data_IF_382354943610
#
_entry.id   IF_382354943610
#
_cell.length_a   1.000
_cell.length_b   1.000
_cell.length_c   1.000
_cell.angle_alpha   90.00
_cell.angle_beta   90.00
_cell.angle_gamma   90.00
#
_symmetry.space_group_name_H-M   'P 1'
#
loop_
_entity.id
_entity.type
_entity.pdbx_description
1 polymer ?
#
# COMPACT_ATOMS: atom_id res chain seq x y z
N UNK A 1 -22.88 -6.98 -2.15
CA UNK A 1 -22.78 -4.85 -2.29
C UNK A 1 -21.70 -4.60 -1.20
N UNK A 2 -21.24 -3.28 -1.68
CA UNK A 2 -20.43 -2.54 -0.52
C UNK A 2 -21.21 -2.34 0.50
N UNK A 3 -22.38 -2.00 0.48
CA UNK A 3 -22.78 -2.20 2.07
C UNK A 3 -23.30 -3.01 2.47
N UNK A 4 -23.16 -3.93 2.06
CA UNK A 4 -23.22 -5.77 3.17
C UNK A 4 -22.36 -5.82 3.29
N UNK A 5 -20.81 -5.34 3.01
CA UNK A 5 -19.81 -5.91 3.39
C UNK A 5 -19.28 -4.74 4.67
N UNK A 6 -19.53 -3.56 4.55
CA UNK A 6 -19.52 -2.43 5.75
C UNK A 6 -20.34 -3.26 6.54
N UNK A 7 -21.54 -3.47 6.40
CA UNK A 7 -22.33 -4.18 7.65
C UNK A 7 -22.05 -5.68 8.18
N UNK A 8 -21.13 -5.91 7.61
CA UNK A 8 -20.37 -7.70 8.13
C UNK A 8 -19.42 -7.16 9.04
N UNK A 9 -18.91 -5.80 8.90
CA UNK A 9 -18.40 -5.74 10.45
C UNK A 9 -18.49 -4.25 10.71
N UNK A 10 -19.30 -3.42 10.80
CA UNK A 10 -19.49 -2.29 11.71
C UNK A 10 -21.49 -2.57 12.08
N UNK A 11 -22.10 -2.02 12.82
CA UNK A 11 -23.36 -1.59 13.36
C UNK A 11 -23.42 -0.63 12.95
N UNK A 12 -23.65 0.23 11.60
CA UNK A 12 -23.48 1.45 11.44
C UNK A 12 -25.02 1.94 9.88
N UNK A 13 -25.35 2.66 9.72
CA UNK A 13 -26.38 2.88 8.95
C UNK A 13 -25.94 3.30 7.79
N UNK A 14 -25.96 2.30 6.74
CA UNK A 14 -25.32 2.90 5.24
C UNK A 14 -26.11 3.18 4.68
N UNK A 15 -26.07 4.73 4.04
CA UNK A 15 -26.84 5.24 2.79
C UNK A 15 -25.88 5.31 1.32
N UNK A 16 -26.72 4.30 0.51
CA UNK A 16 -26.45 4.71 -1.15
C UNK A 16 -26.73 5.35 -1.65
N UNK A 17 -25.81 6.67 -2.35
CA UNK A 17 -25.92 7.24 -3.15
C UNK A 17 -26.25 7.10 -4.55
N UNK A 18 -27.20 6.77 -5.52
CA UNK A 18 -27.42 6.01 -6.67
C UNK A 18 -27.11 7.44 -7.47
N UNK A 19 -26.34 7.55 -8.32
CA UNK A 19 -26.91 8.77 -9.29
C UNK A 19 -27.18 8.33 -10.81
N UNK A 20 -27.10 6.74 -10.83
CA UNK A 20 -26.93 5.97 -12.35
C UNK A 20 -28.06 6.71 -12.90
N UNK A 21 -29.54 6.69 -12.68
CA UNK A 21 -30.51 7.67 -13.70
C UNK A 21 -30.25 8.98 -14.07
N UNK A 22 -29.19 9.56 -14.09
CA UNK A 22 -28.50 10.91 -14.61
C UNK A 22 -27.64 10.32 -15.89
N UNK A 23 -27.35 9.14 -16.17
CA UNK A 23 -26.82 8.05 -16.70
C UNK A 23 -26.97 7.77 -18.05
N UNK A 24 -28.54 8.25 -18.20
CA UNK A 24 -29.57 7.56 -19.20
C UNK A 24 -28.97 8.42 -20.98
N UNK A 25 -28.82 7.39 -22.00
CA UNK A 25 -27.96 7.92 -23.29
C UNK A 25 -29.18 8.62 -24.56
N UNK A 26 -28.11 9.11 -25.20
CA UNK A 26 -27.19 8.96 -25.85
C UNK A 26 -26.10 10.05 -25.44
N UNK A 27 -25.14 9.42 -24.99
CA UNK A 27 -23.55 10.38 -24.54
C UNK A 27 -23.80 11.02 -23.65
N UNK A 28 -23.41 10.87 -22.62
CA UNK A 28 -23.32 11.78 -21.35
C UNK A 28 -21.52 12.13 -21.80
N UNK A 29 -21.41 13.76 -22.19
CA UNK A 29 -19.98 14.10 -22.27
C UNK A 29 -19.64 13.74 -20.62
N UNK A 30 -18.64 13.51 -20.38
CA UNK A 30 -17.99 13.27 -19.04
C UNK A 30 -18.12 14.83 -18.52
N UNK A 31 -17.57 16.04 -18.74
CA UNK A 31 -17.97 17.01 -18.90
C UNK A 31 -19.22 17.39 -18.22
N UNK A 32 -20.28 16.81 -18.48
CA UNK A 32 -22.12 17.24 -17.93
C UNK A 32 -21.70 16.32 -16.70
N UNK A 33 -21.03 14.87 -16.47
CA UNK A 33 -20.82 14.00 -14.91
C UNK A 33 -19.90 15.09 -14.20
N UNK A 34 -18.94 15.45 -14.53
CA UNK A 34 -17.84 16.90 -13.68
C UNK A 34 -19.09 18.03 -13.35
N UNK A 35 -19.77 18.45 -14.28
CA UNK A 35 -20.60 19.74 -13.91
C UNK A 35 -21.90 18.94 -12.86
N UNK A 36 -22.21 17.76 -12.74
CA UNK A 36 -23.72 17.15 -11.92
C UNK A 36 -22.83 16.93 -10.67
N UNK A 37 -21.47 16.92 -10.81
CA UNK A 37 -21.13 16.11 -9.35
C UNK A 37 -21.45 17.02 -8.45
N UNK A 38 -21.33 18.91 -8.71
CA UNK A 38 -21.52 19.92 -8.02
C UNK A 38 -23.28 20.01 -7.87
N UNK A 39 -23.98 19.93 -8.23
CA UNK A 39 -25.22 19.45 -8.06
C UNK A 39 -25.65 18.12 -7.64
N UNK A 40 -25.48 17.30 -7.70
CA UNK A 40 -25.40 15.96 -6.67
C UNK A 40 -24.69 16.20 -5.70
N UNK A 41 -23.46 16.65 -5.40
CA UNK A 41 -23.35 17.55 -4.02
C UNK A 41 -24.22 18.16 -3.01
N UNK A 42 -24.99 19.42 -4.20
CA UNK A 42 -25.79 20.24 -3.30
C UNK A 42 -27.16 19.08 -2.75
N UNK A 43 -27.56 18.01 -3.40
CA UNK A 43 -28.50 17.34 -2.80
C UNK A 43 -28.34 16.50 -1.50
N UNK A 44 -26.77 15.97 -1.87
CA UNK A 44 -26.12 15.36 -0.88
C UNK A 44 -26.16 16.42 0.15
N UNK A 45 -25.77 17.39 0.56
CA UNK A 45 -25.88 18.29 1.66
C UNK A 45 -27.18 18.46 1.99
N UNK A 46 -28.27 18.08 1.20
CA UNK A 46 -29.29 18.68 2.05
C UNK A 46 -29.96 17.14 2.73
N UNK A 47 -29.60 16.28 1.70
CA UNK A 47 -29.75 14.84 3.01
C UNK A 47 -28.82 14.59 4.38
N UNK A 48 -27.96 15.53 4.49
CA UNK A 48 -27.29 15.20 5.37
C UNK A 48 -27.53 16.65 6.60
N UNK A 49 -27.86 18.09 5.87
CA UNK A 49 -28.97 18.64 6.68
C UNK A 49 -29.99 18.08 7.29
N UNK A 50 -30.92 17.22 6.40
CA UNK A 50 -32.07 17.08 6.66
C UNK A 50 -31.97 15.68 8.20
N UNK A 51 -30.69 14.96 8.35
CA UNK A 51 -30.12 14.04 8.77
C UNK A 51 -29.81 14.46 10.19
N UNK A 52 -29.56 15.89 10.21
CA UNK A 52 -28.96 16.52 11.13
C UNK A 52 -30.39 17.37 12.03
N UNK A 53 -31.34 18.01 11.04
CA UNK A 53 -32.15 18.95 11.89
C UNK A 53 -33.36 17.91 12.07
N UNK A 54 -33.69 17.31 11.36
CA UNK A 54 -34.65 16.22 11.81
C UNK A 54 -34.37 15.09 12.46
N UNK A 55 -33.25 14.58 12.09
CA UNK A 55 -33.20 13.54 13.54
C UNK A 55 -32.10 13.45 14.32
N UNK A 56 -31.78 14.49 14.26
CA UNK A 56 -30.93 14.91 15.60
C UNK A 56 -29.43 14.37 15.45
N UNK A 57 -29.48 14.15 14.02
CA UNK A 57 -27.49 13.19 13.58
C UNK A 57 -26.57 14.45 14.20
N UNK A 58 -25.71 13.85 14.98
CA UNK A 58 -24.39 14.97 15.38
C UNK A 58 -23.67 14.28 14.03
N UNK A 59 -23.30 15.35 13.21
CA UNK A 59 -22.44 15.45 11.74
C UNK A 59 -21.21 15.13 12.08
N UNK A 60 -20.08 14.63 13.51
CA UNK A 60 -19.44 14.26 13.51
C UNK A 60 -19.08 13.15 13.69
N UNK A 61 -20.30 12.24 13.91
CA UNK A 61 -20.46 10.99 13.47
C UNK A 61 -20.68 10.85 11.84
N UNK A 62 -21.17 11.37 10.89
CA UNK A 62 -21.06 11.49 9.40
C UNK A 62 -19.81 11.17 9.12
N UNK A 63 -19.73 9.92 8.39
CA UNK A 63 -19.30 9.30 7.10
C UNK A 63 -19.44 9.73 6.09
N UNK A 64 -18.57 10.19 5.01
CA UNK A 64 -19.19 10.29 3.93
C UNK A 64 -17.67 9.74 2.70
N UNK A 65 -18.56 8.52 2.08
CA UNK A 65 -16.99 8.11 1.23
C UNK A 65 -17.28 8.01 -0.35
N UNK A 66 -16.41 8.70 -1.12
CA UNK A 66 -16.53 9.18 -2.25
C UNK A 66 -16.08 9.01 -3.18
N UNK A 67 -15.70 8.11 -4.59
CA UNK A 67 -15.03 7.17 -5.14
C UNK A 67 -15.35 7.73 -6.67
N UNK A 68 -13.78 8.58 -7.01
CA UNK A 68 -13.68 8.63 -8.50
C UNK A 68 -14.40 10.06 -8.55
N UNK A 69 -15.51 10.51 -9.22
CA UNK A 69 -15.61 12.10 -9.27
C UNK A 69 -16.94 12.26 -8.00
N UNK A 70 -17.35 10.72 -7.13
CA UNK A 70 -18.06 11.05 -6.10
C UNK A 70 -17.46 11.94 -5.14
N UNK A 71 -15.93 11.40 -5.28
CA UNK A 71 -14.92 12.12 -4.66
C UNK A 71 -15.48 13.28 -4.20
N UNK A 72 -15.47 14.08 -5.68
CA UNK A 72 -15.58 15.60 -5.46
C UNK A 72 -17.05 15.90 -5.02
N UNK A 73 -17.70 15.20 -5.49
CA UNK A 73 -19.00 15.11 -4.81
C UNK A 73 -19.33 15.87 -3.47
N UNK A 74 -18.99 14.54 -2.82
CA UNK A 74 -18.53 14.12 -1.13
C UNK A 74 -17.56 15.68 -1.03
N UNK A 75 -16.79 16.45 -1.52
CA UNK A 75 -16.54 17.85 -1.53
C UNK A 75 -17.42 18.94 -1.16
N UNK A 76 -17.95 18.79 -2.47
CA UNK A 76 -19.43 20.03 -2.50
C UNK A 76 -20.16 19.81 -1.36
N UNK A 77 -20.49 18.68 -0.98
CA UNK A 77 -21.26 18.54 0.49
C UNK A 77 -20.47 19.16 1.78
N UNK A 78 -19.54 18.94 1.77
CA UNK A 78 -19.01 18.90 3.16
C UNK A 78 -18.53 20.63 3.15
N UNK A 79 -17.96 21.51 2.14
CA UNK A 79 -18.55 22.61 2.09
C UNK A 79 -19.49 24.00 2.63
N UNK A 80 -20.68 22.91 1.44
CA UNK A 80 -21.66 23.21 2.24
C UNK A 80 -22.23 23.37 3.32
N UNK A 81 -21.92 22.31 4.48
CA UNK A 81 -21.97 21.45 5.43
C UNK A 81 -21.21 21.27 6.21
N UNK A 82 -20.72 22.15 6.75
CA UNK A 82 -19.47 22.14 8.38
C UNK A 82 -20.13 21.75 9.18
N UNK A 83 -18.68 20.62 9.54
CA UNK A 83 -18.49 20.03 11.14
C UNK A 83 -18.89 18.46 10.69
N UNK A 84 -19.29 18.33 9.92
CA UNK A 84 -19.37 16.57 9.02
C UNK A 84 -17.72 16.04 9.55
N UNK A 85 -18.05 14.67 10.08
CA UNK A 85 -17.05 14.27 11.02
C UNK A 85 -15.76 13.96 9.64
N UNK A 86 -15.81 12.76 8.90
CA UNK A 86 -14.63 12.23 7.66
C UNK A 86 -15.43 12.59 6.18
N UNK A 87 -14.94 12.66 5.54
CA UNK A 87 -15.09 12.60 4.06
C UNK A 87 -13.95 11.09 3.89
N UNK A 88 -13.89 10.36 3.37
CA UNK A 88 -12.96 9.55 2.34
C UNK A 88 -12.96 9.62 0.77
N UNK A 89 -11.87 9.85 0.79
CA UNK A 89 -11.58 9.84 -1.35
C UNK A 89 -11.05 8.81 -1.82
N UNK A 90 -11.54 8.12 -2.33
CA UNK A 90 -11.11 6.89 -2.69
C UNK A 90 -11.08 7.35 -4.56
N UNK A 91 -9.63 7.63 -4.74
CA UNK A 91 -8.74 7.85 -6.07
C UNK A 91 -9.63 9.13 -6.67
N UNK A 92 -9.66 10.08 -6.34
CA UNK A 92 -10.40 11.38 -6.66
C UNK A 92 -10.39 11.71 -8.03
N UNK A 93 -11.14 11.75 -8.91
CA UNK A 93 -10.65 11.62 -10.70
C UNK A 93 -10.10 13.44 -10.72
N UNK A 94 -8.99 12.92 -11.24
CA UNK A 94 -8.29 14.00 -11.91
C UNK A 94 -8.93 14.80 -12.99
N UNK A 95 -9.22 14.48 -14.11
CA UNK A 95 -9.66 15.52 -15.33
C UNK A 95 -10.47 16.18 -14.77
N UNK A 96 -10.45 17.43 -15.06
CA UNK A 96 -10.50 18.94 -14.71
C UNK A 96 -11.12 19.48 -13.34
N UNK A 97 -11.01 18.51 -12.19
CA UNK A 97 -10.55 18.87 -11.14
C UNK A 97 -8.75 19.13 -11.02
N UNK A 98 -7.67 18.46 -11.74
CA UNK A 98 -6.12 19.09 -11.88
C UNK A 98 -6.18 20.76 -11.96
N UNK A 99 -5.47 21.17 -11.14
CA UNK A 99 -4.86 22.51 -11.63
C UNK A 99 -5.85 23.43 -11.23
N UNK A 100 -6.87 23.35 -10.55
CA UNK A 100 -8.06 23.81 -10.41
C UNK A 100 -8.31 24.82 -8.46
N UNK A 101 -9.18 25.86 -8.38
CA UNK A 101 -8.95 26.52 -7.18
C UNK A 101 -9.38 25.13 -6.23
N UNK A 102 -8.85 25.34 -5.01
CA UNK A 102 -9.67 24.13 -4.39
C UNK A 102 -10.46 23.95 -3.66
N UNK A 103 -11.66 25.08 -4.08
CA UNK A 103 -13.28 24.55 -3.59
C UNK A 103 -13.80 24.45 -4.70
N UNK A 104 -13.32 23.83 -6.24
CA UNK A 104 -13.86 22.76 -6.99
C UNK A 104 -13.35 21.48 -7.22
N UNK A 105 -12.52 21.45 -5.99
CA UNK A 105 -12.02 19.75 -5.97
C UNK A 105 -12.35 19.49 -4.28
N UNK A 106 -12.07 18.08 -4.02
CA UNK A 106 -11.97 17.62 -2.38
C UNK A 106 -11.00 18.42 -2.25
N UNK A 107 -11.12 18.95 -0.98
CA UNK A 107 -9.77 19.28 0.24
C UNK A 107 -10.62 19.17 2.09
N UNK A 108 -9.13 19.23 2.15
CA UNK A 108 -9.08 19.25 3.63
C UNK A 108 -9.98 20.00 4.47
N UNK A 109 -10.48 20.94 4.03
CA UNK A 109 -11.32 21.90 4.89
C UNK A 109 -12.86 21.37 4.59
N UNK A 110 -13.59 20.46 3.68
CA UNK A 110 -14.44 20.09 3.94
C UNK A 110 -15.35 19.34 4.67
N UNK A 111 -13.91 18.35 5.54
CA UNK A 111 -14.66 17.71 6.97
C UNK A 111 -13.88 18.13 7.81
N UNK A 112 -14.05 17.17 9.22
CA UNK A 112 -13.18 17.84 10.31
C UNK A 112 -11.75 16.60 10.18
N UNK A 113 -11.85 15.68 9.45
CA UNK A 113 -10.79 14.83 8.69
C UNK A 113 -11.35 14.03 7.19
N UNK A 114 -10.07 14.41 6.52
CA UNK A 114 -10.48 13.86 4.86
C UNK A 114 -9.04 13.05 4.80
N UNK A 115 -9.16 12.11 4.24
CA UNK A 115 -8.23 10.97 4.21
C UNK A 115 -8.64 10.75 2.94
N UNK A 116 -7.51 10.07 1.90
CA UNK A 116 -7.45 10.03 0.37
C UNK A 116 -6.60 8.47 0.08
N UNK A 117 -6.86 7.99 -0.99
CA UNK A 117 -6.10 6.80 -0.97
C UNK A 117 -5.90 6.81 -2.76
N UNK A 118 -4.70 7.45 -3.24
CA UNK A 118 -4.61 7.53 -4.96
C UNK A 118 -3.92 5.73 -5.52
N UNK A 119 -4.86 5.73 -5.93
CA UNK A 119 -4.56 3.72 -6.71
C UNK A 119 -4.30 3.97 -8.03
N UNK A 120 -4.90 5.27 -8.75
CA UNK A 120 -4.26 5.66 -10.52
C UNK A 120 -4.44 6.74 -10.91
N UNK A 121 -3.55 7.64 -9.56
CA UNK A 121 -2.93 9.19 -9.99
C UNK A 121 -2.08 9.08 -11.33
N UNK A 122 -2.82 10.04 -12.20
CA UNK A 122 -1.70 10.62 -13.63
C UNK A 122 -2.18 11.89 -13.67
N UNK A 123 -1.00 12.75 -14.10
CA UNK A 123 -1.24 13.73 -15.01
C UNK A 123 -2.10 13.86 -16.48
N UNK A 124 -1.59 12.59 -16.70
CA UNK A 124 -2.23 12.35 -18.38
C UNK A 124 -3.58 11.40 -18.06
N UNK A 125 -4.85 11.58 -18.31
CA UNK A 125 -5.97 11.08 -18.80
C UNK A 125 -6.18 9.74 -19.23
N UNK A 126 -4.62 9.69 -19.94
CA UNK A 126 -4.35 8.13 -21.02
C UNK A 126 -3.63 7.48 -20.44
N UNK A 127 -2.77 7.68 -19.05
CA UNK A 127 -2.42 6.75 -18.28
C UNK A 127 -2.98 6.64 -17.16
N UNK A 128 -4.18 7.33 -16.55
CA UNK A 128 -4.63 7.15 -15.44
C UNK A 128 -5.70 8.14 -15.14
N UNK A 129 -6.57 7.57 -13.98
CA UNK A 129 -7.91 8.45 -13.65
C UNK A 129 -7.86 9.46 -12.67
N UNK A 130 -7.26 9.30 -11.30
CA UNK A 130 -7.13 9.36 -10.26
C UNK A 130 -6.44 11.22 -10.51
N UNK A 131 -6.39 12.02 -9.61
CA UNK A 131 -5.88 12.35 -9.45
C UNK A 131 -3.90 12.77 -8.76
N UNK A 132 -3.59 13.55 -8.79
CA UNK A 132 -1.86 13.37 -8.26
C UNK A 132 -1.80 14.35 -7.11
N UNK A 133 -2.78 15.41 -6.79
CA UNK A 133 -2.85 16.36 -5.78
C UNK A 133 -3.43 15.78 -4.86
N UNK A 134 -2.47 16.20 -3.84
CA UNK A 134 -3.02 16.19 -2.42
C UNK A 134 -4.82 16.75 -1.75
N UNK A 135 -5.27 15.81 -1.33
CA UNK A 135 -6.95 16.66 -1.38
C UNK A 135 -7.27 16.28 -0.13
N UNK A 136 -6.37 15.13 0.97
CA UNK A 136 -6.79 15.09 2.21
C UNK A 136 -5.86 16.12 3.33
N UNK A 137 -5.85 16.06 4.69
CA UNK A 137 -5.21 15.84 5.45
C UNK A 137 -4.47 14.92 5.71
N UNK A 138 -4.29 13.98 5.17
CA UNK A 138 -3.83 12.60 4.55
C UNK A 138 -4.12 12.13 3.52
N UNK A 139 -3.00 11.83 2.58
CA UNK A 139 -3.29 11.14 1.40
C UNK A 139 -1.97 9.99 1.11
N UNK A 140 -2.65 8.66 1.17
CA UNK A 140 -2.60 7.63 1.10
C UNK A 140 -1.99 6.80 -0.59
N UNK A 141 -0.62 6.72 -0.92
CA UNK A 141 0.00 6.30 -2.09
C UNK A 141 0.42 4.70 -1.84
N UNK A 142 -0.46 3.83 -1.77
CA UNK A 142 -0.21 2.71 -2.47
C UNK A 142 0.78 2.09 -3.41
N UNK A 143 1.28 1.51 -3.48
CA UNK A 143 2.50 0.92 -4.34
C UNK A 143 2.96 2.02 -5.08
N UNK A 144 2.59 3.76 -4.74
CA UNK A 144 3.28 4.63 -5.22
C UNK A 144 2.39 4.98 -6.56
N UNK A 145 0.94 4.77 -6.27
CA UNK A 145 -0.04 5.11 -7.33
C UNK A 145 -0.57 4.05 -8.23
N UNK A 146 0.57 2.80 -8.46
CA UNK A 146 0.65 1.72 -9.35
C UNK A 146 0.16 0.58 -8.87
N UNK A 147 -1.34 0.16 -9.20
CA UNK A 147 -1.40 -1.66 -8.55
C UNK A 147 -1.26 -2.50 -9.62
N UNK A 148 -0.98 -3.54 -9.02
CA UNK A 148 -0.40 -5.14 -9.72
C UNK A 148 -1.84 -5.68 -10.09
N UNK A 149 -1.49 -6.21 -10.88
CA UNK A 149 -2.63 -7.69 -11.17
C UNK A 149 -3.90 -6.67 -12.02
N UNK A 150 -3.66 -5.27 -11.93
CA UNK A 150 -4.45 -4.58 -13.44
C UNK A 150 -3.85 -4.93 -14.61
N UNK A 151 -4.00 -6.13 -15.49
CA UNK A 151 -3.41 -6.16 -16.09
C UNK A 151 -2.69 -5.03 -17.57
N UNK A 152 -1.29 -4.09 -17.86
CA UNK A 152 -1.07 -3.48 -18.42
C UNK A 152 0.80 -4.03 -18.70
N UNK A 153 1.01 -5.01 -19.67
CA UNK A 153 1.98 -5.49 -19.95
C UNK A 153 2.52 -4.38 -20.98
N UNK A 154 3.38 -3.64 -20.94
CA UNK A 154 4.30 -3.09 -22.14
C UNK A 154 3.82 -4.01 -23.35
N UNK A 155 4.44 -4.92 -23.15
CA UNK A 155 4.24 -6.39 -24.38
C UNK A 155 3.07 -5.94 -24.84
N UNK A 156 1.91 -6.30 -23.98
CA UNK A 156 0.59 -6.42 -24.52
C UNK A 156 0.07 -4.85 -25.49
N UNK A 157 0.59 -3.68 -25.39
CA UNK A 157 0.32 -2.50 -25.97
C UNK A 157 0.95 -2.75 -27.20
N UNK A 158 2.66 -3.20 -27.07
CA UNK A 158 3.43 -3.47 -28.58
C UNK A 158 2.81 -4.46 -29.56
N UNK A 159 2.32 -5.68 -28.81
CA UNK A 159 1.66 -6.54 -29.75
C UNK A 159 0.01 -6.83 -30.39
N UNK A 160 -0.54 -5.58 -30.20
CA UNK A 160 -1.54 -5.05 -31.20
C UNK A 160 -3.15 -6.24 -30.55
N UNK A 161 -3.08 -7.02 -30.11
CA UNK A 161 -4.44 -7.70 -29.23
C UNK A 161 -5.23 -6.50 -29.36
N UNK A 162 -5.95 -6.26 -29.86
CA UNK A 162 -7.39 -5.50 -30.00
C UNK A 162 -7.65 -4.36 -28.82
N UNK A 163 -7.18 -3.34 -29.22
CA UNK A 163 -6.52 -2.29 -28.34
C UNK A 163 -7.58 -2.04 -27.56
N UNK A 164 -9.02 -1.14 -27.56
CA UNK A 164 -9.88 -0.22 -26.92
C UNK A 164 -10.44 -0.94 -25.83
N UNK A 165 -10.51 -2.26 -25.35
CA UNK A 165 -11.13 -2.84 -24.34
C UNK A 165 -9.83 -3.32 -23.63
N UNK A 166 -8.62 -3.35 -23.77
CA UNK A 166 -7.72 -3.88 -22.65
C UNK A 166 -7.00 -2.54 -21.64
N UNK A 167 -6.99 -1.18 -22.60
CA UNK A 167 -6.11 -0.51 -21.62
C UNK A 167 -7.21 0.36 -20.79
N UNK A 168 -8.38 0.24 -21.54
CA UNK A 168 -9.61 1.13 -20.61
C UNK A 168 -9.96 -0.02 -19.36
N UNK A 169 -10.38 -1.14 -19.54
CA UNK A 169 -9.94 -2.02 -18.85
C UNK A 169 -8.96 -2.02 -17.54
N UNK A 170 -7.97 -1.90 -18.04
CA UNK A 170 -6.37 -1.63 -17.17
C UNK A 170 -6.58 -0.77 -16.07
N UNK A 171 -6.70 0.98 -16.60
CA UNK A 171 -6.94 1.58 -15.88
C UNK A 171 -8.34 1.82 -14.73
N UNK A 172 -9.64 1.16 -15.26
CA UNK A 172 -10.58 0.94 -14.31
C UNK A 172 -10.33 0.01 -13.04
N UNK A 173 -9.81 -0.96 -13.33
CA UNK A 173 -8.98 -2.35 -12.36
C UNK A 173 -8.53 -0.90 -11.65
N UNK A 174 -6.89 -0.18 -11.94
CA UNK A 174 -6.25 0.46 -11.07
C UNK A 174 -6.73 1.46 -10.21
N UNK A 175 -8.23 2.06 -10.36
CA UNK A 175 -8.77 3.35 -9.94
C UNK A 175 -9.88 2.82 -9.40
N UNK A 176 -10.07 1.40 -9.31
CA UNK A 176 -11.10 0.53 -8.60
C UNK A 176 -10.95 0.03 -7.10
N UNK A 177 -9.03 -0.04 -7.48
CA UNK A 177 -8.49 -0.49 -6.04
C UNK A 177 -8.46 0.19 -5.18
N UNK A 178 -8.16 1.55 -5.34
CA UNK A 178 -9.11 2.58 -3.98
C UNK A 178 -10.14 2.07 -2.82
N UNK A 179 -10.60 1.66 -3.60
CA UNK A 179 -12.29 1.10 -3.06
C UNK A 179 -12.15 -0.29 -2.39
N UNK A 180 -11.31 -1.70 -3.08
CA UNK A 180 -11.12 -2.42 -2.77
C UNK A 180 -10.06 -2.59 -1.37
N UNK A 181 -9.46 -1.74 -1.07
CA UNK A 181 -8.54 -1.63 -0.39
C UNK A 181 -9.16 -0.78 0.69
N UNK A 182 -9.60 0.00 0.48
CA UNK A 182 -11.34 0.64 2.04
C UNK A 182 -11.75 -0.68 2.41
N UNK A 183 -12.59 -1.11 1.46
CA UNK A 183 -13.41 -2.06 2.32
C UNK A 183 -12.88 -3.61 2.83
N UNK A 184 -11.42 -3.80 2.45
CA UNK A 184 -10.74 -4.49 2.90
C UNK A 184 -10.25 -4.64 4.19
N UNK A 185 -10.02 -2.79 4.25
CA UNK A 185 -9.66 -2.49 5.66
C UNK A 185 -10.28 -2.39 6.75
N UNK A 186 -11.66 -2.83 6.31
CA UNK A 186 -12.55 -3.15 7.67
C UNK A 186 -12.36 -4.93 8.08
N UNK A 187 -11.50 -5.28 7.49
CA UNK A 187 -10.97 -6.90 8.29
C UNK A 187 -9.64 -6.25 9.20
N UNK A 188 -10.05 -6.27 10.60
CA UNK A 188 -9.00 -6.46 11.35
C UNK A 188 -8.39 -7.46 11.92
N UNK A 189 -8.66 -8.86 11.35
CA UNK A 189 -7.52 -9.98 11.48
C UNK A 189 -6.95 -10.20 10.13
N UNK A 190 -7.49 -9.34 9.01
CA UNK A 190 -6.60 -9.28 8.00
C UNK A 190 -5.40 -8.66 8.34
N UNK A 191 -4.78 -8.19 6.97
CA UNK A 191 -3.61 -7.29 6.72
C UNK A 191 -4.11 -5.74 7.33
N UNK A 192 -3.46 -5.15 8.52
CA UNK A 192 -3.41 -3.70 8.37
C UNK A 192 -2.37 -2.97 7.53
N UNK A 193 -2.73 -2.37 6.61
CA UNK A 193 -2.70 -1.31 5.82
C UNK A 193 -1.70 0.11 6.38
N UNK A 194 -1.01 -0.39 6.80
CA UNK A 194 0.51 0.36 7.55
C UNK A 194 0.69 1.43 6.43
N UNK A 195 0.73 2.64 6.39
CA UNK A 195 1.21 3.88 5.78
C UNK A 195 1.99 4.53 6.09
N UNK A 196 3.30 4.59 5.52
CA UNK A 196 4.89 5.44 6.28
C UNK A 196 4.85 6.64 5.75
N UNK A 197 4.62 7.94 6.76
CA UNK A 197 5.17 9.08 6.12
C UNK A 197 6.67 9.27 5.28
N UNK A 198 5.95 9.97 3.77
CA UNK A 198 7.82 9.91 3.67
C UNK A 198 7.57 11.23 2.42
N UNK A 199 8.71 11.50 1.79
CA UNK A 199 8.70 12.89 1.25
C UNK A 199 8.12 12.90 -0.37
N UNK A 200 8.48 11.14 -0.83
CA UNK A 200 8.07 10.67 -2.11
C UNK A 200 8.43 9.28 -2.13
N UNK A 201 7.66 8.27 -3.02
CA UNK A 201 7.54 7.03 -3.35
C UNK A 201 9.15 6.41 -3.24
N UNK A 202 9.87 7.37 -4.13
CA UNK A 202 11.52 6.49 -4.16
C UNK A 202 11.96 6.54 -3.01
N UNK A 203 11.95 7.66 -2.18
CA UNK A 203 12.46 7.72 -0.59
C UNK A 203 12.54 6.73 0.13
N UNK A 204 10.76 6.07 0.33
CA UNK A 204 10.09 5.03 0.65
C UNK A 204 10.42 3.54 0.59
N UNK A 205 11.02 3.59 -1.04
CA UNK A 205 11.40 2.71 -1.52
C UNK A 205 13.00 1.99 -1.46
N UNK A 206 13.53 3.13 -1.24
CA UNK A 206 14.99 3.13 -0.87
C UNK A 206 15.20 3.48 0.87
N UNK A 207 13.73 3.08 1.62
CA UNK A 207 14.18 2.92 2.69
C UNK A 207 14.39 3.87 3.77
N UNK A 208 13.96 5.35 2.96
CA UNK A 208 14.61 6.25 4.21
C UNK A 208 13.92 7.25 4.95
N UNK A 209 12.59 6.25 5.08
CA UNK A 209 11.21 6.60 6.11
C UNK A 209 11.20 5.55 6.91
N UNK A 210 10.36 5.83 8.39
CA UNK A 210 9.81 5.06 8.83
C UNK A 210 9.07 5.63 9.95
N UNK A 211 8.50 4.70 10.73
CA UNK A 211 7.54 5.24 11.77
C UNK A 211 7.58 6.58 13.18
N UNK A 212 8.94 6.44 12.88
CA UNK A 212 9.50 6.93 14.11
C UNK A 212 9.31 6.64 15.36
N UNK A 213 9.98 6.46 16.18
CA UNK A 213 10.39 5.51 17.62
C UNK A 213 9.05 5.59 18.23
N UNK A 214 7.39 6.82 17.91
CA UNK A 214 6.69 6.46 18.44
C UNK A 214 5.32 6.24 17.58
N UNK A 215 5.75 5.98 16.76
CA UNK A 215 4.74 5.36 15.58
C UNK A 215 4.08 6.66 15.08
N UNK A 216 4.38 8.02 14.85
CA UNK A 216 3.64 9.19 14.66
C UNK A 216 3.89 9.35 13.49
N UNK A 217 4.41 8.68 12.62
CA UNK A 217 4.77 8.99 11.32
C UNK A 217 4.46 7.55 10.61
N UNK A 218 3.36 6.97 11.28
CA UNK A 218 2.63 5.78 10.59
C UNK A 218 1.15 6.47 11.02
N UNK A 219 0.51 5.99 9.83
CA UNK A 219 -0.63 5.64 9.79
C UNK A 219 -1.57 4.73 8.93
N UNK A 220 -2.98 3.94 10.01
CA UNK A 220 -3.64 3.15 9.04
C UNK A 220 -4.43 3.76 7.58
N UNK A 221 -4.02 3.01 6.38
CA UNK A 221 -4.76 3.75 5.45
C UNK A 221 -6.51 2.74 5.44
N UNK A 222 -7.38 3.35 5.51
CA UNK A 222 -8.75 3.03 5.07
C UNK A 222 -9.39 3.20 6.36
N UNK A 223 -10.22 2.67 7.01
CA UNK A 223 -11.79 2.77 7.65
C UNK A 223 -11.02 3.22 9.21
N UNK A 224 -9.79 2.29 9.69
CA UNK A 224 -9.06 2.65 10.92
C UNK A 224 -7.89 3.99 10.81
N UNK A 225 -8.40 4.96 9.60
CA UNK A 225 -7.53 6.04 9.64
C UNK A 225 -7.93 6.80 10.86
N UNK A 226 -6.90 7.40 10.94
CA UNK A 226 -6.98 8.90 11.70
C UNK A 226 -6.56 10.05 11.85
N UNK A 227 -6.98 11.12 12.39
CA UNK A 227 -6.58 12.29 12.07
C UNK A 227 -5.22 12.46 12.37
N UNK A 228 -4.12 13.20 12.12
CA UNK A 228 -2.89 13.49 12.03
C UNK A 228 -2.27 15.45 12.11
N UNK A 229 -1.97 15.50 13.19
CA UNK A 229 -1.28 17.16 12.86
C UNK A 229 -1.08 17.95 11.74
N UNK A 230 -1.33 18.68 11.72
CA UNK A 230 -0.72 19.44 10.57
C UNK A 230 0.83 19.85 10.51
N UNK A 231 1.26 19.56 9.14
CA UNK A 231 1.00 19.95 7.54
C UNK A 231 0.35 18.70 6.92
N UNK A 232 -0.34 18.61 6.51
CA UNK A 232 -0.61 17.58 4.96
C UNK A 232 0.32 16.64 4.61
N UNK A 233 -0.11 15.52 4.74
CA UNK A 233 1.20 14.33 5.02
C UNK A 233 0.88 13.34 3.76
N UNK A 234 2.14 12.94 3.38
CA UNK A 234 1.71 12.01 2.57
C UNK A 234 2.15 10.73 3.18
N UNK A 235 1.52 9.65 2.95
CA UNK A 235 1.53 8.41 3.40
C UNK A 235 2.28 7.10 2.00
N UNK A 236 3.32 6.44 2.31
CA UNK A 236 3.35 5.06 1.23
C UNK A 236 3.65 3.57 1.52
N UNK A 237 3.17 3.04 1.40
CA UNK A 237 2.58 1.45 1.23
C UNK A 237 2.85 0.77 0.14
N UNK A 238 3.28 -0.76 0.81
CA UNK A 238 3.48 -1.95 -0.47
C UNK A 238 2.30 -2.64 -0.33
N UNK A 239 1.42 -2.86 -1.03
CA UNK A 239 0.29 -3.94 -1.21
C UNK A 239 0.53 -5.00 -2.05
N UNK A 240 0.09 -6.09 -2.09
CA UNK A 240 0.25 -7.41 -3.04
C UNK A 240 -1.37 -7.44 -3.44
N UNK A 241 -1.10 -7.44 -4.85
CA UNK A 241 -2.05 -7.81 -6.29
C UNK A 241 -3.43 -8.49 -6.07
N UNK A 242 -3.11 -9.34 -5.34
CA UNK A 242 -4.65 -10.05 -4.45
C UNK A 242 -4.81 -9.97 -3.21
N UNK A 243 -6.05 -10.70 -2.42
CA UNK A 243 -6.61 -10.56 -1.28
C UNK A 243 -5.71 -11.50 -0.35
N UNK A 244 -5.27 -11.28 0.53
CA UNK A 244 -5.46 -10.26 1.29
C UNK A 244 -4.70 -8.86 1.34
N UNK A 245 -4.16 -8.61 -0.37
CA UNK A 245 -3.12 -7.32 -0.24
C UNK A 245 -2.03 -7.43 0.91
N UNK A 246 -1.66 -8.48 1.71
CA UNK A 246 -0.67 -8.72 2.56
C UNK A 246 0.86 -7.96 1.37
N UNK A 247 1.81 -7.52 1.83
CA UNK A 247 2.67 -7.15 1.69
C UNK A 247 3.72 -7.91 2.15
N UNK A 248 3.82 -9.57 2.35
CA UNK A 248 4.44 -10.35 3.50
C UNK A 248 5.98 -9.94 3.13
N UNK A 249 6.59 -9.21 3.76
CA UNK A 249 8.18 -9.43 3.57
C UNK A 249 8.47 -10.71 5.06
N UNK A 250 8.64 -11.47 4.64
CA UNK A 250 9.02 -12.92 5.74
C UNK A 250 10.32 -12.73 5.66
N UNK A 251 10.93 -11.65 7.06
CA UNK A 251 12.41 -11.96 7.36
C UNK A 251 12.35 -13.26 8.19
N UNK A 252 13.42 -14.34 7.73
CA UNK A 252 13.82 -15.26 8.68
C UNK A 252 15.02 -14.77 9.19
N UNK A 253 15.34 -14.81 10.40
CA UNK A 253 15.92 -15.03 11.04
C UNK A 253 16.64 -16.34 11.94
N UNK A 254 17.47 -16.72 10.91
CA UNK A 254 18.06 -18.18 11.67
C UNK A 254 19.40 -18.04 12.50
N UNK A 255 19.10 -18.16 13.76
CA UNK A 255 20.17 -18.79 14.77
C UNK A 255 20.62 -19.99 14.66
N UNK A 256 22.39 -19.45 14.52
CA UNK A 256 22.78 -21.31 14.47
C UNK A 256 22.87 -20.95 16.24
N UNK A 257 23.27 -21.84 17.02
CA UNK A 257 23.38 -22.28 18.85
C UNK A 257 24.79 -22.53 18.47
N UNK A 258 26.01 -21.38 18.49
CA UNK A 258 27.05 -21.84 18.41
C UNK A 258 27.93 -20.79 18.81
N UNK A 259 27.92 -20.61 20.37
CA UNK A 259 28.12 -19.74 21.36
C UNK A 259 28.98 -18.17 21.22
N UNK A 260 28.60 -17.49 22.43
CA UNK A 260 28.96 -16.45 22.62
C UNK A 260 30.13 -15.96 22.24
N UNK A 261 30.07 -15.10 20.86
CA UNK A 261 31.15 -14.25 20.41
C UNK A 261 30.60 -13.32 19.71
N UNK A 262 31.23 -11.99 19.52
CA UNK A 262 30.62 -10.49 19.10
C UNK A 262 30.74 -10.63 17.47
N UNK A 263 29.86 -10.08 17.12
CA UNK A 263 29.19 -9.85 15.68
C UNK A 263 30.22 -9.57 14.78
N UNK A 264 30.73 -9.99 13.47
CA UNK A 264 32.18 -9.53 13.16
C UNK A 264 31.83 -9.01 11.41
N UNK A 265 30.80 -10.17 11.38
CA UNK A 265 30.05 -9.09 9.56
C UNK A 265 28.64 -9.20 9.35
N UNK A 266 28.22 -8.56 9.06
CA UNK A 266 26.45 -8.94 8.93
C UNK A 266 26.67 -8.79 7.07
N UNK A 267 26.41 -10.14 6.66
CA UNK A 267 26.57 -9.96 5.07
C UNK A 267 24.73 -10.19 4.59
N UNK A 268 24.55 -9.32 3.91
CA UNK A 268 23.20 -9.45 2.95
C UNK A 268 23.23 -9.73 2.19
N UNK A 269 22.61 -10.47 1.27
CA UNK A 269 22.78 -11.52 0.19
C UNK A 269 21.05 -11.56 -0.17
N UNK A 270 20.86 -10.77 -1.42
CA UNK A 270 19.86 -10.94 -2.43
C UNK A 270 19.98 -11.81 -3.23
N UNK A 271 18.79 -13.11 -2.66
CA UNK A 271 18.50 -14.22 -4.01
C UNK A 271 17.41 -13.87 -4.77
N UNK A 272 17.32 -13.45 -5.65
CA UNK A 272 16.44 -13.52 -6.66
C UNK A 272 16.40 -14.82 -7.64
N UNK A 273 15.46 -15.84 -7.28
CA UNK A 273 15.17 -17.30 -7.63
C UNK A 273 14.48 -16.77 -9.37
N UNK A 274 15.47 -16.66 -10.55
CA UNK A 274 14.58 -16.75 -12.19
C UNK A 274 14.50 -15.12 -12.28
N UNK A 275 14.48 -14.99 -13.29
CA UNK A 275 14.61 -13.83 -13.90
C UNK A 275 12.76 -13.29 -13.74
N UNK A 276 12.09 -13.71 -13.41
CA UNK A 276 10.12 -13.08 -12.66
C UNK A 276 10.40 -12.09 -11.74
N UNK A 277 10.33 -11.20 -12.39
CA UNK A 277 10.26 -9.93 -11.44
C UNK A 277 9.11 -9.66 -10.74
N UNK A 278 8.22 -10.56 -10.61
CA UNK A 278 7.14 -10.39 -9.32
C UNK A 278 7.63 -11.86 -8.39
N UNK A 279 8.39 -11.92 -8.45
CA UNK A 279 8.97 -13.01 -7.33
C UNK A 279 9.74 -12.22 -6.38
N UNK A 280 9.68 -12.12 -4.69
CA UNK A 280 9.95 -11.53 -3.82
C UNK A 280 11.66 -11.86 -3.88
N UNK A 281 12.49 -10.81 -3.79
CA UNK A 281 13.81 -10.87 -3.52
C UNK A 281 13.60 -11.35 -2.17
N UNK A 282 14.45 -12.50 -1.83
CA UNK A 282 14.37 -13.09 -0.37
C UNK A 282 15.72 -12.29 0.09
N UNK A 283 15.78 -11.69 0.94
CA UNK A 283 16.92 -10.72 1.66
C UNK A 283 17.02 -11.61 2.68
N UNK A 284 18.58 -12.69 2.78
CA UNK A 284 19.44 -13.13 3.53
C UNK A 284 19.87 -12.07 4.19
N UNK A 285 20.41 -12.25 5.78
CA UNK A 285 21.05 -11.53 6.93
C UNK A 285 21.89 -12.71 7.16
N UNK A 286 23.17 -12.66 7.12
CA UNK A 286 24.17 -13.84 7.64
C UNK A 286 24.48 -13.36 8.49
N UNK A 287 25.01 -13.26 9.88
CA UNK A 287 25.43 -13.02 11.15
C UNK A 287 26.81 -13.77 11.18
N UNK A 288 27.89 -13.45 10.96
CA UNK A 288 29.11 -14.45 11.15
C UNK A 288 29.37 -13.93 12.67
N UNK A 289 29.68 -14.75 13.58
CA UNK A 289 30.28 -14.75 14.83
C UNK A 289 31.71 -15.49 14.32
N UNK A 290 32.77 -14.72 15.16
CA UNK A 290 34.52 -14.97 15.07
C UNK A 290 34.56 -15.59 16.65
N UNK A 291 35.12 -17.25 16.91
CA UNK A 291 35.64 -17.58 17.95
C UNK A 291 36.88 -16.85 18.60
N UNK A 292 36.97 -16.33 20.18
CA UNK A 292 37.84 -15.66 20.15
C UNK A 292 39.12 -17.17 19.79
N UNK A 293 39.16 -18.39 20.22
CA UNK A 293 40.41 -19.15 19.84
C UNK A 293 40.95 -19.34 17.90
N UNK A 294 39.67 -18.67 17.35
CA UNK A 294 40.39 -18.54 16.11
C UNK A 294 41.41 -17.39 15.20
N UNK A 295 41.88 -16.38 16.62
CA UNK A 295 42.89 -15.56 16.47
C UNK A 295 44.00 -15.94 17.16
N UNK A 296 43.85 -17.14 17.85
CA UNK A 296 45.23 -17.24 18.02
C UNK A 296 45.93 -18.49 16.78
N UNK A 297 45.20 -18.80 15.71
CA UNK A 297 45.51 -19.92 14.50
C UNK A 297 46.17 -19.36 13.53
N UNK A 298 45.74 -18.03 12.77
CA UNK A 298 46.46 -17.62 11.80
C UNK A 298 48.35 -16.96 11.86
N UNK A 299 48.70 -17.56 12.57
CA UNK A 299 50.29 -18.02 12.24
C UNK A 299 50.86 -18.95 11.82
N UNK A 300 50.02 -18.90 10.29
CA UNK A 300 50.69 -20.32 9.46
C UNK A 300 50.14 -21.90 9.48
N UNK A 301 48.62 -22.21 9.27
CA UNK A 301 48.47 -23.16 9.00
C UNK A 301 47.23 -23.22 8.73
N UNK A 302 46.20 -23.19 7.04
CA UNK A 302 44.83 -23.51 6.39
C UNK A 302 44.41 -25.14 6.44
N UNK A 303 43.45 -25.33 7.62
CA UNK A 303 42.82 -26.35 7.59
C UNK A 303 41.24 -25.92 6.78
N UNK A 304 41.25 -27.20 5.68
CA UNK A 304 39.83 -28.06 4.55
C UNK A 304 38.88 -28.88 5.08
N UNK A 305 37.65 -28.64 5.50
CA UNK A 305 37.20 -29.64 5.93
C UNK A 305 36.83 -30.99 4.65
N UNK A 306 36.62 -32.37 4.68
CA UNK A 306 36.84 -32.74 3.67
C UNK A 306 35.28 -34.09 4.24
N UNK A 307 34.75 -33.61 3.36
CA UNK A 307 33.14 -34.40 2.72
C UNK A 307 33.24 -36.00 3.44
N UNK A 308 32.94 -36.47 3.97
CA UNK A 308 32.50 -37.54 4.25
C UNK A 308 30.48 -38.32 3.47
N UNK A 309 31.17 -38.53 2.68
CA UNK A 309 29.71 -39.43 1.91
C UNK A 309 29.77 -40.61 2.53
N UNK A 310 28.65 -41.35 3.41
CA UNK A 310 28.09 -43.16 3.17
C UNK A 310 27.06 -42.92 4.04
N UNK A 311 25.82 -43.87 3.65
CA UNK A 311 24.24 -43.46 3.14
C UNK A 311 23.71 -44.48 4.76
N UNK A 312 23.30 -44.30 5.17
CA UNK A 312 22.17 -45.28 6.23
C UNK A 312 22.38 -45.27 7.78
N UNK A 313 22.29 -44.46 8.35
CA UNK A 313 21.24 -44.43 9.48
C UNK A 313 20.81 -43.44 10.59
N UNK A 314 20.03 -43.37 11.23
CA UNK A 314 19.67 -42.37 12.50
C UNK A 314 20.19 -42.32 13.66
N UNK A 315 21.04 -41.58 14.02
CA UNK A 315 21.15 -41.00 15.62
C UNK A 315 22.32 -40.54 15.66
N UNK A 316 22.32 -39.70 16.62
CA UNK A 316 23.29 -38.36 16.98
C UNK A 316 24.56 -38.54 17.02
N UNK A 317 25.51 -37.96 16.21
CA UNK A 317 27.04 -37.81 15.85
C UNK A 317 27.48 -36.46 16.63
N UNK A 318 28.20 -37.02 18.28
CA UNK A 318 28.51 -35.58 18.52
C UNK A 318 30.42 -35.92 17.38
N UNK A 319 30.60 -34.83 17.15
CA UNK A 319 31.98 -34.79 16.55
C UNK A 319 33.11 -35.17 17.44
N UNK A 320 34.08 -36.09 17.82
CA UNK A 320 34.84 -36.29 18.57
C UNK A 320 35.84 -36.39 17.41
N UNK A 321 36.90 -35.97 17.72
CA UNK A 321 37.82 -35.51 16.73
C UNK A 321 38.39 -35.26 15.44
N UNK A 322 39.12 -33.84 15.26
CA UNK A 322 39.74 -33.40 13.90
C UNK A 322 41.25 -34.21 14.12
N UNK A 323 41.74 -34.73 12.45
CA UNK A 323 42.67 -35.28 12.04
C UNK A 323 43.40 -34.15 11.61
N UNK A 324 44.83 -33.50 11.43
CA UNK A 324 45.55 -32.73 10.42
C UNK A 324 46.76 -33.63 10.19
N UNK A 325 47.26 -33.44 9.12
CA UNK A 325 47.89 -34.21 8.64
C UNK A 325 49.34 -33.24 8.18
N UNK A 326 50.38 -32.49 8.32
CA UNK A 326 51.64 -31.85 8.24
C UNK A 326 51.77 -32.52 6.56
N UNK A 327 51.77 -31.60 5.64
CA UNK A 327 53.10 -31.70 4.66
C UNK A 327 54.39 -31.44 4.67
N UNK A 328 54.37 -32.71 4.83
CA UNK A 328 56.39 -32.35 3.99
C UNK A 328 57.03 -33.79 3.13
N UNK A 329 57.36 -33.16 2.29
CA UNK A 329 58.57 -33.81 1.08
C UNK A 329 57.43 -34.94 0.57
N UNK A 330 57.12 -34.79 -0.78
CA UNK A 330 58.58 -34.63 -1.90
C UNK A 330 58.46 -34.33 -3.01
N UNK A 331 59.57 -33.45 -3.57
CA UNK A 331 59.72 -33.42 -4.94
C UNK A 331 59.95 -34.47 -6.05
N UNK A 332 59.90 -34.95 -6.42
CA UNK A 332 60.05 -35.30 -8.02
C UNK A 332 59.11 -35.84 -8.59
#
# INVERSE_FOLDING_TARGET
NVKDEILRFADDNVLLLDDSTTLLPPRILYQQSVADTRLIGVQLANVITFLKEKLGVDLKKVHVIGHSLGAHTAGYAGELVRGIGRITGLDPAGPYFRNVPRNVQLDSTDALFVDVIHSNPSPNILLGLGTTEDGGHIDFWPNGGIQLGCGLTLLRVLFNEAFPTSLQTSFNCRHQRSFEFFVYSFNQRGCLFVGVECASWSDFTQGKCNCGADGTKCALMGIFSTPKPPPKRRYYLKVAFERPYCHQVNTFLLTSFQQVGKIHSVEISEFSSNNDPNKAVIKAIEVNYLHPEVRKLSENKYCRPSSIQEPNMKKNLEFSSIHCHNYQEYSQ
#
